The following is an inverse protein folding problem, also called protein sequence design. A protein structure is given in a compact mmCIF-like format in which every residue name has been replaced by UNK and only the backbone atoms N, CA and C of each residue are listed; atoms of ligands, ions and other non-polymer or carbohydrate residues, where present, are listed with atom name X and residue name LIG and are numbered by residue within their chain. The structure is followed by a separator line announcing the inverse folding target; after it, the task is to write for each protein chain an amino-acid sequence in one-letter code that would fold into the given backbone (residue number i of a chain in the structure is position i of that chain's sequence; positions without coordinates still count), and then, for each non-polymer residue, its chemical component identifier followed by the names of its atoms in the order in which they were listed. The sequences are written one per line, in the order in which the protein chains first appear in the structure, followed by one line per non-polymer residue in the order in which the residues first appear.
data_IF_504796470727
#
_entry.id   IF_504796470727
#
_cell.length_a   1.000
_cell.length_b   1.000
_cell.length_c   1.000
_cell.angle_alpha   90.00
_cell.angle_beta   90.00
_cell.angle_gamma   90.00
#
_symmetry.space_group_name_H-M   'P 1'
#
loop_
_entity.id
_entity.type
_entity.pdbx_description
1 polymer ?
#
# COMPACT_ATOMS: atom_id res chain seq x y z
N UNK A 1 -17.81 0.18 -37.39
CA UNK A 1 -17.64 -0.58 -36.67
C UNK A 1 -16.70 -0.53 -35.12
N UNK A 2 -17.59 -0.27 -34.09
CA UNK A 2 -17.46 0.75 -32.71
C UNK A 2 -16.00 -0.03 -32.25
N UNK A 3 -14.76 0.63 -32.48
CA UNK A 3 -13.13 0.53 -32.04
C UNK A 3 -13.42 1.39 -30.34
N UNK A 4 -13.15 0.55 -29.14
CA UNK A 4 -13.38 0.57 -28.13
C UNK A 4 -11.64 1.48 -27.50
N UNK A 5 -11.52 2.75 -27.11
CA UNK A 5 -10.30 3.18 -27.26
C UNK A 5 -9.56 2.26 -25.45
N UNK A 6 -8.74 2.33 -25.16
CA UNK A 6 -7.88 2.31 -24.36
C UNK A 6 -8.62 2.32 -23.34
N UNK A 7 -9.10 3.94 -22.52
CA UNK A 7 -9.45 4.25 -21.72
C UNK A 7 -11.11 3.67 -21.29
N UNK A 8 -11.86 3.75 -22.25
CA UNK A 8 -12.74 3.31 -22.19
C UNK A 8 -13.09 1.99 -21.72
N UNK A 9 -12.57 1.13 -22.46
CA UNK A 9 -11.85 -0.64 -21.78
C UNK A 9 -11.36 -0.51 -20.65
N UNK A 10 -11.11 0.66 -19.72
CA UNK A 10 -10.21 0.36 -18.53
C UNK A 10 -11.14 0.69 -17.44
N UNK A 11 -12.27 1.74 -17.66
CA UNK A 11 -13.49 2.30 -17.33
C UNK A 11 -14.15 1.34 -17.03
N UNK A 12 -14.50 0.99 -18.45
CA UNK A 12 -15.67 -0.28 -18.41
C UNK A 12 -15.00 -1.91 -17.59
N UNK A 13 -14.14 -1.90 -17.76
CA UNK A 13 -13.25 -3.07 -16.94
C UNK A 13 -13.68 -2.89 -15.24
N UNK A 14 -13.13 -1.52 -14.73
CA UNK A 14 -13.44 -0.91 -13.39
C UNK A 14 -14.41 -1.33 -12.39
N UNK A 15 -15.59 -0.75 -13.38
CA UNK A 15 -17.16 -0.74 -13.01
C UNK A 15 -17.59 -2.10 -13.27
N UNK A 16 -17.76 -2.80 -14.14
CA UNK A 16 -17.79 -4.21 -13.95
C UNK A 16 -17.23 -4.90 -12.99
N UNK A 17 -16.01 -4.47 -12.40
CA UNK A 17 -15.41 -5.85 -11.31
C UNK A 17 -15.86 -5.31 -9.85
N UNK A 18 -16.02 -3.57 -9.79
CA UNK A 18 -16.01 -2.60 -8.97
C UNK A 18 -17.96 -4.13 -8.55
N UNK A 19 -18.78 -3.46 -9.75
CA UNK A 19 -20.20 -4.33 -9.56
C UNK A 19 -20.18 -5.69 -9.54
N UNK A 20 -19.47 -6.18 -9.62
CA UNK A 20 -19.51 -8.23 -9.19
C UNK A 20 -18.68 -8.24 -8.19
N UNK A 21 -18.22 -7.28 -7.53
CA UNK A 21 -17.50 -7.72 -6.32
C UNK A 21 -18.83 -7.09 -5.22
N UNK A 22 -19.35 -6.04 -5.58
CA UNK A 22 -20.46 -5.30 -4.84
C UNK A 22 -21.91 -6.45 -4.91
N UNK A 23 -22.10 -7.03 -5.83
CA UNK A 23 -23.43 -8.15 -5.97
C UNK A 23 -22.55 -9.50 -5.14
N UNK A 24 -21.69 -9.91 -5.28
CA UNK A 24 -20.93 -11.23 -4.57
C UNK A 24 -21.05 -10.41 -2.84
N UNK A 25 -20.71 -9.51 -2.47
CA UNK A 25 -21.25 -8.95 -1.28
C UNK A 25 -22.39 -9.06 -1.01
N UNK A 26 -23.55 -8.72 -1.60
CA UNK A 26 -24.63 -8.05 -1.11
C UNK A 26 -25.49 -9.72 -1.61
N UNK A 27 -24.94 -10.72 -2.14
CA UNK A 27 -25.97 -11.89 -2.68
C UNK A 27 -25.16 -12.91 -1.25
N UNK A 28 -24.11 -12.80 -0.77
CA UNK A 28 -23.42 -13.56 0.16
C UNK A 28 -24.43 -12.48 1.57
N UNK A 29 -25.00 -11.44 1.58
CA UNK A 29 -25.77 -11.03 2.47
C UNK A 29 -27.41 -11.75 2.75
N UNK A 30 -27.55 -11.59 1.42
CA UNK A 30 -29.11 -12.04 1.30
C UNK A 30 -29.54 -13.46 0.97
N UNK A 31 -28.42 -14.59 0.50
CA UNK A 31 -28.57 -16.16 0.68
C UNK A 31 -28.24 -16.62 2.19
N UNK A 32 -27.06 -15.92 3.15
CA UNK A 32 -26.17 -16.03 4.46
C UNK A 32 -27.37 -16.46 5.15
N UNK A 33 -27.48 -17.49 6.00
CA UNK A 33 -27.56 -17.54 7.73
C UNK A 33 -27.70 -16.62 8.14
N UNK A 34 -28.77 -15.80 8.64
CA UNK A 34 -28.79 -14.58 9.52
C UNK A 34 -28.89 -15.38 11.15
N UNK A 35 -27.85 -15.49 12.12
CA UNK A 35 -28.21 -16.50 13.26
C UNK A 35 -26.90 -15.95 14.03
N UNK A 36 -27.43 -14.36 14.76
CA UNK A 36 -26.01 -13.86 15.49
C UNK A 36 -26.30 -14.91 16.93
N UNK A 37 -25.27 -14.69 17.30
CA UNK A 37 -25.21 -15.06 18.66
C UNK A 37 -23.89 -13.76 19.34
N UNK A 38 -24.02 -13.88 20.60
CA UNK A 38 -22.78 -13.32 21.63
C UNK A 38 -21.87 -13.49 21.47
N UNK A 39 -21.39 -14.94 21.10
CA UNK A 39 -20.20 -15.32 21.14
C UNK A 39 -19.22 -15.29 19.32
N UNK A 40 -20.52 -15.34 18.78
CA UNK A 40 -20.01 -14.74 17.19
C UNK A 40 -19.84 -13.66 16.82
N UNK A 41 -20.34 -12.57 17.68
CA UNK A 41 -20.34 -11.13 17.71
C UNK A 41 -19.20 -10.76 19.07
N UNK A 42 -18.30 -12.08 19.48
CA UNK A 42 -16.85 -11.16 19.74
C UNK A 42 -15.83 -10.62 19.38
N UNK A 43 -14.82 -10.42 19.05
CA UNK A 43 -13.87 -10.08 18.63
C UNK A 43 -13.03 -11.06 18.31
N UNK A 44 -12.67 -12.14 19.37
CA UNK A 44 -11.77 -13.34 19.38
C UNK A 44 -12.75 -14.83 19.86
N UNK A 45 -12.67 -15.76 18.90
CA UNK A 45 -13.65 -16.81 19.50
C UNK A 45 -13.19 -17.84 19.64
N UNK A 46 -11.66 -17.82 20.44
CA UNK A 46 -11.07 -19.00 20.38
C UNK A 46 -10.90 -18.96 22.17
N UNK A 47 -12.63 -18.29 22.81
CA UNK A 47 -12.15 -18.76 24.02
C UNK A 47 -11.91 -17.91 25.19
N UNK A 48 -10.79 -17.39 24.57
CA UNK A 48 -10.07 -16.77 25.51
C UNK A 48 -10.15 -15.23 25.32
N UNK A 49 -10.41 -14.61 26.93
CA UNK A 49 -10.31 -12.98 26.56
C UNK A 49 -9.22 -11.78 25.78
N UNK A 50 -9.75 -11.24 24.89
CA UNK A 50 -8.83 -10.33 24.14
C UNK A 50 -7.58 -9.80 25.61
N UNK A 51 -6.18 -10.40 25.55
CA UNK A 51 -5.38 -9.28 26.78
C UNK A 51 -4.88 -8.49 26.00
N UNK A 52 -5.31 -7.40 26.80
CA UNK A 52 -4.85 -5.77 27.22
C UNK A 52 -6.09 -4.94 26.00
N UNK A 53 -6.01 -3.96 26.36
CA UNK A 53 -6.56 -2.88 25.48
C UNK A 53 -6.01 -2.90 24.45
N UNK A 54 -7.04 -2.57 23.06
CA UNK A 54 -6.23 -2.70 21.57
C UNK A 54 -5.25 -1.20 21.36
N UNK A 55 -5.66 -0.21 22.32
CA UNK A 55 -5.24 0.77 22.66
C UNK A 55 -3.86 0.83 23.18
N UNK A 56 -3.44 -0.06 24.20
CA UNK A 56 -2.15 -0.21 25.01
C UNK A 56 -0.93 -0.76 24.46
N UNK A 57 -1.07 -1.38 23.28
CA UNK A 57 -0.59 -2.13 22.46
C UNK A 57 -0.02 -1.07 21.19
N UNK A 58 -0.50 0.44 21.40
CA UNK A 58 -0.06 0.93 20.28
C UNK A 58 1.02 1.91 20.00
N UNK A 59 1.36 1.67 20.99
CA UNK A 59 3.01 2.35 20.92
C UNK A 59 4.18 1.81 20.17
N UNK A 60 4.06 0.59 19.77
CA UNK A 60 5.39 -0.23 19.32
C UNK A 60 4.94 -0.44 17.73
N UNK A 61 3.56 -0.31 17.38
CA UNK A 61 3.57 -0.48 16.20
C UNK A 61 3.53 0.91 14.80
N UNK A 62 2.68 2.23 15.29
CA UNK A 62 2.59 3.06 14.63
C UNK A 62 4.24 4.15 14.53
N UNK A 63 4.63 4.20 14.99
CA UNK A 63 6.37 4.84 14.89
C UNK A 63 6.96 3.83 13.98
N UNK A 64 6.94 2.33 14.27
CA UNK A 64 7.38 1.59 13.11
C UNK A 64 7.07 1.58 11.30
N UNK A 65 5.38 1.54 11.57
CA UNK A 65 4.91 1.64 10.38
C UNK A 65 4.91 3.06 9.67
N UNK A 66 4.71 4.00 10.52
CA UNK A 66 5.68 5.53 9.95
C UNK A 66 6.23 5.54 9.11
N UNK A 67 7.46 5.32 10.04
CA UNK A 67 9.00 5.18 9.25
C UNK A 67 8.86 4.29 7.97
N UNK A 68 8.43 3.03 7.48
CA UNK A 68 8.63 3.01 6.46
C UNK A 68 7.62 3.05 5.63
N UNK A 69 6.30 3.81 6.29
CA UNK A 69 5.58 4.72 4.77
C UNK A 69 6.54 5.97 4.39
N UNK A 70 7.09 6.58 4.87
CA UNK A 70 7.86 7.77 5.01
C UNK A 70 9.11 6.87 4.04
N UNK A 71 9.30 6.02 4.41
CA UNK A 71 10.81 5.91 2.87
C UNK A 71 9.81 5.06 1.95
N UNK A 72 8.88 4.37 1.62
CA UNK A 72 7.89 3.72 0.87
C UNK A 72 7.86 4.92 -0.38
N UNK A 73 7.08 6.32 0.41
CA UNK A 73 6.92 7.40 -0.06
C UNK A 73 8.15 8.23 -1.07
N UNK A 74 9.48 8.32 -0.32
CA UNK A 74 10.51 8.07 -0.91
C UNK A 74 11.03 7.77 -2.05
N UNK A 75 10.83 6.40 -1.91
CA UNK A 75 10.79 5.41 -3.10
C UNK A 75 10.17 6.07 -4.28
N UNK A 76 9.01 5.62 -4.19
CA UNK A 76 8.20 5.64 -4.99
C UNK A 76 8.36 7.39 -5.84
N UNK A 77 8.49 8.27 -5.29
CA UNK A 77 9.06 9.71 -5.99
C UNK A 77 10.25 9.45 -6.83
N UNK A 78 11.31 8.45 -6.16
CA UNK A 78 12.56 8.56 -7.26
C UNK A 78 12.07 6.87 -7.97
N UNK A 79 10.95 5.95 -7.94
CA UNK A 79 10.73 5.54 -9.57
C UNK A 79 10.15 5.96 -10.66
N UNK A 80 9.32 7.25 -9.67
CA UNK A 80 8.90 7.93 -11.44
C UNK A 80 10.25 8.64 -11.64
N UNK A 81 10.88 9.31 -11.19
CA UNK A 81 11.92 9.91 -11.43
C UNK A 81 12.73 9.15 -12.31
N UNK A 82 13.01 7.81 -11.78
CA UNK A 82 14.02 7.13 -12.94
C UNK A 82 13.03 6.44 -14.24
N UNK A 83 11.54 6.32 -14.31
CA UNK A 83 10.69 5.89 -15.32
C UNK A 83 10.86 6.83 -15.98
N UNK A 84 10.74 8.62 -15.81
CA UNK A 84 10.23 9.72 -16.80
C UNK A 84 11.45 9.62 -17.67
N UNK A 85 13.37 9.68 -16.66
CA UNK A 85 14.01 9.77 -17.72
C UNK A 85 14.71 8.23 -18.43
N UNK A 86 14.37 7.26 -18.17
CA UNK A 86 14.62 6.20 -18.91
C UNK A 86 13.63 6.24 -20.06
N UNK A 87 12.62 6.70 -20.06
CA UNK A 87 11.80 6.72 -21.24
C UNK A 87 12.32 8.27 -21.68
N UNK A 88 13.42 9.01 -21.80
CA UNK A 88 13.69 10.29 -22.44
C UNK A 88 14.53 9.91 -23.75
N UNK A 89 14.13 9.99 -24.60
CA UNK A 89 14.80 10.05 -26.05
C UNK A 89 16.40 10.48 -26.13
N UNK A 90 16.80 11.47 -25.22
CA UNK A 90 17.95 11.74 -24.86
C UNK A 90 19.06 11.98 -24.19
N UNK A 91 19.14 10.53 -23.82
CA UNK A 91 20.31 10.58 -22.93
C UNK A 91 21.34 10.93 -22.71
N UNK A 92 21.52 12.46 -21.84
CA UNK A 92 22.75 12.82 -22.16
C UNK A 92 24.05 12.51 -20.86
N UNK A 93 25.09 12.55 -21.32
CA UNK A 93 25.91 11.92 -19.79
C UNK A 93 25.66 12.95 -18.84
N UNK A 94 25.39 14.31 -19.22
CA UNK A 94 25.09 15.22 -17.98
C UNK A 94 23.71 14.66 -17.05
N UNK A 95 22.64 13.96 -17.67
CA UNK A 95 21.39 13.55 -17.59
C UNK A 95 21.61 12.47 -16.48
N UNK A 96 22.47 11.33 -17.38
CA UNK A 96 22.97 10.24 -16.62
C UNK A 96 23.37 10.21 -15.00
N UNK A 97 24.72 11.69 -15.02
CA UNK A 97 25.65 11.98 -13.78
C UNK A 97 24.52 11.96 -12.68
N UNK A 98 23.53 13.22 -13.32
CA UNK A 98 22.55 13.72 -12.36
C UNK A 98 21.66 12.99 -11.95
N UNK A 99 21.22 11.54 -12.58
CA UNK A 99 20.16 10.48 -12.00
C UNK A 99 21.22 9.68 -11.21
N UNK A 100 22.62 9.78 -11.16
CA UNK A 100 23.43 8.74 -10.51
C UNK A 100 23.65 9.44 -8.93
N UNK A 101 23.91 10.87 -9.01
CA UNK A 101 23.86 11.45 -7.30
C UNK A 101 22.60 11.32 -7.04
N UNK A 102 21.46 11.38 -7.74
CA UNK A 102 20.06 11.64 -6.80
C UNK A 102 19.83 10.25 -6.17
N UNK A 103 19.97 9.09 -7.07
CA UNK A 103 19.94 7.53 -6.77
C UNK A 103 21.00 7.60 -5.20
N UNK A 104 22.41 7.89 -5.50
CA UNK A 104 23.29 7.96 -4.49
C UNK A 104 22.57 8.48 -3.21
N UNK A 105 21.85 9.46 -3.44
CA UNK A 105 21.06 10.34 -1.83
C UNK A 105 20.02 9.58 -1.71
N UNK A 106 19.33 8.98 -2.44
CA UNK A 106 17.64 8.16 -1.57
C UNK A 106 18.13 7.32 -1.14
N UNK A 107 19.23 6.16 -2.00
CA UNK A 107 19.87 4.86 -1.41
C UNK A 107 20.63 4.79 0.19
N UNK A 108 22.04 6.54 0.01
CA UNK A 108 22.21 6.55 1.14
C UNK A 108 21.42 7.06 2.63
N UNK A 109 19.83 7.66 2.19
CA UNK A 109 18.68 7.74 2.88
C UNK A 109 18.30 6.69 3.60
N UNK A 110 18.33 5.74 2.73
CA UNK A 110 17.34 4.59 2.83
C UNK A 110 18.36 3.89 4.02
N UNK A 111 19.42 3.83 3.80
CA UNK A 111 20.53 2.96 4.24
C UNK A 111 21.00 3.27 5.67
N UNK A 112 20.92 4.76 5.75
CA UNK A 112 20.42 5.51 7.24
C UNK A 112 19.13 5.13 7.98
N UNK A 113 18.28 5.00 7.25
CA UNK A 113 17.14 4.70 8.10
C UNK A 113 16.91 3.09 8.36
N UNK A 114 17.50 2.54 7.56
CA UNK A 114 17.52 0.78 8.29
C UNK A 114 18.82 0.30 9.20
N UNK A 115 19.65 1.74 9.04
CA UNK A 115 20.75 1.60 10.20
C UNK A 115 19.71 2.34 11.63
N UNK A 116 19.44 3.37 11.65
CA UNK A 116 18.44 3.84 13.10
C UNK A 116 17.31 3.17 13.00
N UNK A 117 16.53 2.34 12.42
CA UNK A 117 15.15 1.96 12.50
C UNK A 117 14.59 1.32 13.90
N UNK A 118 15.87 0.46 14.48
CA UNK A 118 15.69 -0.14 15.99
C UNK A 118 15.83 0.79 16.90
N UNK A 119 16.24 2.11 17.00
CA UNK A 119 15.95 3.29 17.54
C UNK A 119 14.78 3.92 17.82
N UNK A 120 14.48 4.37 16.67
CA UNK A 120 12.33 4.48 16.36
C UNK A 120 11.68 3.77 17.26
N UNK A 121 12.20 2.85 17.84
CA UNK A 121 11.21 1.25 17.86
C UNK A 121 11.60 1.95 19.59
N UNK A 122 12.42 2.09 20.32
CA UNK A 122 12.36 1.32 21.84
C UNK A 122 12.06 3.34 22.50
#
# INVERSE_FOLDING_TARGET
MYQISGSEAFWAFALIDFGFLSVAVIASRLVGPRKPNKIKNTTYECGQDPFGEARSFRLTGISRYFGYAVAFFALDAFAWMILTSALSFQMSSELVSMIAIYTFIIFAGIAYFLVEKDKLVN
#
